data_IF_742553651647
#
_entry.id   IF_742553651647
#
_cell.length_a   1.000
_cell.length_b   1.000
_cell.length_c   1.000
_cell.angle_alpha   90.00
_cell.angle_beta   90.00
_cell.angle_gamma   90.00
#
_symmetry.space_group_name_H-M   'P 1'
#
loop_
_entity.id
_entity.type
_entity.pdbx_description
1 polymer ?
#
# COMPACT_ATOMS: atom_id res chain seq x y z
N UNK A 1 21.19 -9.95 -13.01
CA UNK A 1 21.07 -10.17 -11.01
C UNK A 1 19.83 -8.15 -11.01
N UNK A 2 18.99 -8.40 -11.93
CA UNK A 2 18.15 -7.37 -12.36
C UNK A 2 17.23 -7.10 -10.81
N UNK A 3 18.25 -6.65 -9.95
CA UNK A 3 17.41 -5.48 -8.51
C UNK A 3 16.50 -4.63 -9.37
N UNK A 4 15.77 -4.16 -8.62
CA UNK A 4 15.14 -3.23 -8.52
C UNK A 4 16.06 -2.03 -7.57
N UNK A 5 16.66 -0.88 -8.29
CA UNK A 5 17.74 -0.31 -7.64
C UNK A 5 17.09 0.69 -6.05
N UNK A 6 16.59 -0.55 -5.23
CA UNK A 6 15.75 -0.08 -4.10
C UNK A 6 16.56 -0.27 -2.89
N UNK A 7 17.33 0.90 -2.11
CA UNK A 7 18.49 0.05 -1.10
C UNK A 7 17.07 0.24 0.04
N UNK A 8 16.95 -0.89 0.97
CA UNK A 8 16.47 -1.09 2.19
C UNK A 8 17.34 -0.54 3.28
N UNK A 9 16.84 0.88 3.69
CA UNK A 9 17.26 1.25 4.71
C UNK A 9 16.49 1.06 6.23
N UNK A 10 17.47 0.33 6.74
CA UNK A 10 16.85 0.11 8.26
C UNK A 10 16.42 1.61 8.88
N UNK A 11 15.33 1.44 9.49
CA UNK A 11 15.12 2.32 10.61
C UNK A 11 15.60 2.08 11.71
N UNK A 12 16.84 2.38 12.22
CA UNK A 12 17.57 2.27 13.29
C UNK A 12 16.92 2.71 14.73
N UNK A 13 15.49 3.64 14.35
CA UNK A 13 14.91 4.06 15.76
C UNK A 13 13.20 3.51 15.59
N UNK A 14 13.00 2.77 16.82
CA UNK A 14 11.96 2.31 17.04
C UNK A 14 10.74 3.52 16.63
N UNK A 15 10.89 4.62 17.14
CA UNK A 15 9.64 5.64 16.95
C UNK A 15 9.11 5.93 15.95
N UNK A 16 9.27 5.46 14.73
CA UNK A 16 8.97 5.61 13.16
C UNK A 16 7.97 4.74 13.43
N UNK A 17 8.44 3.71 13.63
CA UNK A 17 7.76 2.33 13.23
C UNK A 17 6.77 1.87 14.33
N UNK A 18 6.81 2.54 15.35
CA UNK A 18 5.36 2.15 16.17
C UNK A 18 4.32 2.89 16.34
N UNK A 19 4.73 4.20 15.47
CA UNK A 19 3.33 5.48 14.84
C UNK A 19 2.64 4.50 14.00
N UNK A 20 3.68 3.90 12.28
CA UNK A 20 3.19 3.53 11.39
C UNK A 20 2.26 2.16 11.65
N UNK A 21 2.53 1.63 13.01
CA UNK A 21 2.52 -0.33 13.06
C UNK A 21 1.23 0.14 13.26
N UNK A 22 1.03 1.24 14.71
CA UNK A 22 -0.51 1.44 15.44
C UNK A 22 -1.76 1.85 14.52
N UNK A 23 -1.33 2.43 13.98
CA UNK A 23 -2.00 3.29 12.67
C UNK A 23 -2.23 1.95 11.48
N UNK A 24 -1.45 1.41 11.13
CA UNK A 24 -1.57 -0.02 10.13
C UNK A 24 -2.66 -0.87 11.02
N UNK A 25 -2.57 -1.68 12.53
CA UNK A 25 -3.27 -2.66 13.00
C UNK A 25 -4.90 -2.09 13.00
N UNK A 26 -4.77 -0.71 13.73
CA UNK A 26 -6.56 -0.07 13.84
C UNK A 26 -7.36 -0.02 11.95
N UNK A 27 -5.91 -0.47 10.83
CA UNK A 27 -6.64 0.18 10.04
C UNK A 27 -6.88 -0.97 8.56
N UNK A 28 -5.80 -2.56 9.06
CA UNK A 28 -6.05 -3.65 8.56
C UNK A 28 -7.60 -4.62 8.66
N UNK A 29 -8.14 -4.31 10.03
CA UNK A 29 -8.68 -4.90 10.75
C UNK A 29 -10.34 -4.35 9.59
N UNK A 30 -10.17 -2.62 9.21
CA UNK A 30 -11.26 -2.22 8.81
C UNK A 30 -11.40 -2.94 7.21
N UNK A 31 -10.43 -2.99 6.60
CA UNK A 31 -11.01 -3.53 5.27
C UNK A 31 -11.56 -5.16 5.61
N UNK A 32 -11.48 -5.82 6.50
CA UNK A 32 -11.29 -6.96 6.61
C UNK A 32 -13.23 -7.02 7.09
N UNK A 33 -13.98 -6.41 8.01
CA UNK A 33 -14.89 -5.79 8.56
C UNK A 33 -15.58 -5.18 7.41
N UNK A 34 -15.37 -4.40 6.54
CA UNK A 34 -15.98 -3.54 5.31
C UNK A 34 -16.26 -4.72 4.54
N UNK A 35 -15.25 -5.43 3.95
CA UNK A 35 -15.41 -6.87 3.23
C UNK A 35 -16.75 -7.78 3.91
N UNK A 36 -16.55 -8.12 5.39
CA UNK A 36 -17.59 -9.01 5.76
C UNK A 36 -18.89 -8.46 5.59
N UNK A 37 -18.93 -6.95 5.82
CA UNK A 37 -20.28 -5.96 6.18
C UNK A 37 -20.78 -6.56 4.90
N UNK A 38 -20.53 -6.67 3.62
CA UNK A 38 -20.82 -6.59 2.38
C UNK A 38 -21.08 -8.05 1.87
N UNK A 39 -20.83 -9.33 2.88
CA UNK A 39 -20.80 -10.43 2.18
C UNK A 39 -19.45 -10.45 1.11
N UNK A 40 -18.33 -10.22 1.39
CA UNK A 40 -18.16 -10.47 0.05
C UNK A 40 -17.07 -11.12 0.74
N UNK A 41 -16.47 -12.43 -0.06
CA UNK A 41 -15.83 -13.75 0.21
C UNK A 41 -15.01 -14.15 -1.07
N UNK A 42 -14.80 -13.51 -2.35
CA UNK A 42 -13.62 -13.49 -2.86
C UNK A 42 -12.97 -13.34 -3.29
N UNK A 43 -11.91 -13.12 -3.81
CA UNK A 43 -10.83 -12.19 -4.35
C UNK A 43 -10.83 -10.86 -5.30
N UNK A 44 -11.94 -11.47 -6.21
CA UNK A 44 -12.27 -10.89 -7.68
C UNK A 44 -13.40 -9.67 -6.80
N UNK A 45 -14.45 -10.37 -6.05
CA UNK A 45 -15.26 -9.51 -5.87
C UNK A 45 -14.66 -8.27 -5.07
N UNK A 46 -13.72 -8.41 -4.36
CA UNK A 46 -12.79 -7.87 -3.22
C UNK A 46 -12.10 -6.80 -4.09
N UNK A 47 -11.37 -7.40 -5.75
CA UNK A 47 -10.99 -6.14 -6.50
C UNK A 47 -11.66 -5.25 -7.22
N UNK A 48 -13.16 -5.53 -7.33
CA UNK A 48 -14.27 -4.76 -7.59
C UNK A 48 -14.56 -3.48 -6.68
N UNK A 49 -14.37 -4.28 -4.96
CA UNK A 49 -14.55 -3.25 -4.10
C UNK A 49 -13.58 -2.25 -3.84
N UNK A 50 -12.16 -2.67 -4.27
CA UNK A 50 -10.83 -1.86 -3.46
C UNK A 50 -11.31 -0.57 -4.11
N UNK A 51 -11.21 0.50 -5.23
CA UNK A 51 -11.32 1.54 -5.47
C UNK A 51 -12.14 2.11 -5.00
N UNK A 52 -13.48 1.35 -4.64
CA UNK A 52 -14.44 2.49 -3.79
C UNK A 52 -14.00 2.81 -2.46
N UNK A 53 -13.64 1.46 -1.23
CA UNK A 53 -12.59 1.65 -0.45
C UNK A 53 -11.48 2.65 0.11
N UNK A 54 -10.79 2.42 -1.08
CA UNK A 54 -9.55 3.52 -1.23
C UNK A 54 -10.14 5.03 -1.25
N UNK A 55 -11.36 5.15 -2.15
CA UNK A 55 -11.80 6.65 -2.27
C UNK A 55 -12.25 7.08 -0.95
N UNK A 56 -13.34 6.06 -0.11
CA UNK A 56 -13.58 6.26 1.11
C UNK A 56 -12.70 6.67 2.49
N UNK A 57 -11.94 5.68 2.75
CA UNK A 57 -10.50 5.70 3.00
C UNK A 57 -9.69 7.00 3.08
N UNK A 58 -9.16 7.49 1.77
CA UNK A 58 -8.52 8.53 1.44
C UNK A 58 -9.22 9.64 2.06
N UNK A 59 -10.72 9.89 1.72
CA UNK A 59 -11.38 10.73 2.55
C UNK A 59 -11.10 11.32 3.71
N UNK A 60 -10.65 10.48 4.91
CA UNK A 60 -10.77 10.43 6.13
C UNK A 60 -9.30 10.51 6.37
N UNK A 61 -8.42 10.17 5.33
CA UNK A 61 -6.81 9.37 6.03
C UNK A 61 -5.97 10.08 5.23
N UNK A 62 -6.13 10.78 3.76
CA UNK A 62 -5.06 10.59 2.85
C UNK A 62 -5.25 12.35 3.41
N UNK A 63 -3.24 12.24 3.33
CA UNK A 63 -2.78 13.53 3.66
C UNK A 63 -1.87 14.10 2.58
N UNK A 64 -2.30 15.04 1.98
CA UNK A 64 -1.97 15.70 0.67
C UNK A 64 -0.31 15.59 0.99
N UNK A 65 0.47 15.45 -0.55
CA UNK A 65 2.07 15.34 -0.41
C UNK A 65 2.39 16.79 -0.04
N UNK A 66 3.16 16.84 0.63
CA UNK A 66 4.24 18.79 0.76
C UNK A 66 4.65 18.96 -0.26
N UNK A 67 4.78 18.17 -1.25
CA UNK A 67 5.01 18.67 -2.83
C UNK A 67 5.09 17.53 -3.70
N UNK A 68 4.49 18.48 -4.85
CA UNK A 68 4.23 17.78 -6.25
C UNK A 68 5.02 17.14 -7.16
N UNK A 69 6.43 17.06 -6.40
CA UNK A 69 7.14 16.59 -7.19
C UNK A 69 7.25 14.64 -7.41
N UNK A 70 7.30 14.25 -8.54
CA UNK A 70 6.66 12.92 -8.97
C UNK A 70 8.37 12.19 -9.18
N UNK A 71 8.59 11.73 -7.97
CA UNK A 71 10.17 10.87 -7.78
C UNK A 71 10.09 9.58 -8.55
N UNK A 72 9.22 8.99 -9.21
CA UNK A 72 8.87 7.42 -9.94
C UNK A 72 9.61 7.46 -11.23
N UNK A 73 10.31 6.83 -11.05
CA UNK A 73 11.05 6.19 -12.38
C UNK A 73 10.60 5.08 -13.30
N UNK A 74 10.32 5.23 -14.49
CA UNK A 74 9.40 4.02 -15.66
C UNK A 74 10.22 3.07 -15.34
N UNK A 75 9.99 1.66 -15.26
CA UNK A 75 10.24 0.19 -15.61
C UNK A 75 11.51 0.57 -16.89
N UNK A 76 12.36 0.08 -16.68
CA UNK A 76 13.59 -0.04 -17.37
C UNK A 76 13.50 -1.29 -18.48
N UNK A 77 14.22 -1.10 -19.72
CA UNK A 77 13.57 -2.64 -20.50
C UNK A 77 14.36 -3.70 -19.95
N UNK A 78 15.24 -3.55 -19.10
CA UNK A 78 16.31 -4.59 -18.91
C UNK A 78 15.45 -5.32 -17.40
N UNK A 79 14.42 -4.66 -16.98
CA UNK A 79 13.87 -4.86 -15.76
C UNK A 79 12.42 -5.86 -15.92
N UNK A 80 12.55 -7.35 -15.34
CA UNK A 80 11.25 -7.85 -15.40
C UNK A 80 10.78 -7.85 -14.37
N UNK A 81 9.57 -7.68 -13.80
CA UNK A 81 8.66 -7.60 -12.79
C UNK A 81 8.55 -9.16 -12.31
N UNK A 82 8.12 -9.68 -13.33
CA UNK A 82 7.97 -11.01 -12.87
C UNK A 82 8.72 -11.83 -12.25
N UNK A 83 10.06 -11.43 -12.31
CA UNK A 83 11.51 -12.53 -11.95
C UNK A 83 11.68 -11.66 -10.44
N UNK A 84 11.09 -10.31 -10.51
CA UNK A 84 11.54 -9.55 -9.20
C UNK A 84 10.34 -9.76 -7.82
N UNK A 85 9.13 -9.96 -8.35
CA UNK A 85 7.97 -10.57 -7.29
C UNK A 85 7.58 -11.76 -7.18
N UNK A 86 8.56 -12.73 -7.48
CA UNK A 86 7.92 -14.27 -7.31
C UNK A 86 9.12 -14.03 -6.36
#
# INVERSE_FOLDING_TARGET
>A
MYALNIDTFCANSSSVKERVERAHQARQDRLVEELRLRGISTVNDANVYAPSFIAAYNTHFAKPPTSDFHAHRSLRDDENLNIVLT
#
